data_IF_145312753063
#
_entry.id   IF_145312753063
#
_cell.length_a   1.000
_cell.length_b   1.000
_cell.length_c   1.000
_cell.angle_alpha   90.00
_cell.angle_beta   90.00
_cell.angle_gamma   90.00
#
_symmetry.space_group_name_H-M   'P 1'
#
loop_
_entity.id
_entity.type
_entity.pdbx_description
1 polymer ?
#
# COMPACT_ATOMS: atom_id res chain seq x y z
N UNK A 1 -1.87 -4.92 -2.20
CA UNK A 1 -1.56 -3.53 -2.62
C UNK A 1 -0.13 -4.38 -3.55
N UNK A 2 0.88 -3.39 -4.12
CA UNK A 2 2.31 -3.35 -4.90
C UNK A 2 2.91 -3.37 -4.16
N UNK A 3 3.43 -5.06 -4.24
CA UNK A 3 4.66 -5.08 -3.30
C UNK A 3 6.25 -4.18 -4.01
N UNK A 4 6.05 -3.04 -3.30
CA UNK A 4 7.40 -2.46 -3.45
C UNK A 4 8.87 -3.31 -3.00
N UNK A 5 9.04 -3.32 -4.71
CA UNK A 5 10.56 -3.82 -4.48
C UNK A 5 10.79 -5.70 -4.59
N UNK A 6 9.60 -6.21 -4.41
CA UNK A 6 9.42 -7.64 -4.23
C UNK A 6 8.90 -8.35 -5.54
N UNK A 7 10.20 -9.07 -6.28
CA UNK A 7 9.43 -9.70 -7.49
C UNK A 7 9.43 -11.30 -7.52
N UNK A 8 7.99 -11.73 -7.00
CA UNK A 8 7.36 -12.62 -6.77
C UNK A 8 7.41 -13.59 -8.60
N UNK A 9 7.89 -14.63 -8.38
CA UNK A 9 7.89 -15.41 -10.04
C UNK A 9 7.49 -16.95 -9.68
N UNK A 10 6.03 -17.24 -10.65
CA UNK A 10 5.57 -18.46 -10.81
C UNK A 10 6.05 -18.92 -11.50
N UNK A 11 6.46 -20.09 -11.17
CA UNK A 11 6.70 -21.34 -11.93
C UNK A 11 5.78 -22.56 -12.23
N UNK A 12 4.98 -22.91 -13.80
CA UNK A 12 4.23 -23.92 -14.37
C UNK A 12 5.19 -25.17 -14.71
N UNK A 13 4.59 -26.03 -13.63
CA UNK A 13 5.29 -27.26 -14.22
C UNK A 13 4.17 -28.39 -14.72
N UNK A 14 4.28 -29.25 -15.67
CA UNK A 14 3.56 -30.17 -16.93
C UNK A 14 3.43 -31.36 -16.72
N UNK A 15 5.20 -31.69 -16.51
CA UNK A 15 5.50 -32.77 -16.74
C UNK A 15 6.73 -33.00 -15.67
N UNK A 16 6.30 -33.70 -14.71
CA UNK A 16 7.70 -34.01 -13.37
C UNK A 16 7.69 -35.45 -13.35
N UNK A 17 8.69 -36.13 -12.73
CA UNK A 17 8.93 -36.87 -11.59
C UNK A 17 9.54 -36.52 -10.16
N UNK A 18 8.96 -37.45 -9.35
CA UNK A 18 9.27 -37.42 -7.52
C UNK A 18 10.66 -36.71 -7.46
N UNK A 19 11.99 -37.75 -8.37
CA UNK A 19 13.31 -37.06 -8.47
C UNK A 19 13.79 -36.34 -8.42
N UNK A 20 12.72 -35.63 -10.01
CA UNK A 20 12.99 -33.71 -10.61
C UNK A 20 12.40 -33.03 -9.52
N UNK A 21 11.06 -33.27 -9.30
CA UNK A 21 10.75 -32.10 -8.00
C UNK A 21 12.03 -31.95 -6.65
N UNK A 22 12.06 -32.90 -6.13
CA UNK A 22 13.03 -33.34 -5.28
C UNK A 22 14.25 -32.35 -5.06
N UNK A 23 15.25 -32.62 -5.90
CA UNK A 23 16.05 -32.08 -6.75
C UNK A 23 15.86 -30.46 -6.74
N UNK A 24 14.72 -30.31 -7.60
CA UNK A 24 14.63 -28.63 -8.01
C UNK A 24 13.91 -27.71 -6.46
N UNK A 25 13.30 -28.55 -5.23
CA UNK A 25 13.02 -28.10 -4.15
C UNK A 25 14.25 -28.09 -3.14
N UNK A 26 15.18 -29.03 -3.35
CA UNK A 26 16.33 -29.10 -2.57
C UNK A 26 17.67 -27.80 -3.58
N UNK A 27 17.43 -27.28 -4.63
CA UNK A 27 17.92 -26.92 -5.24
C UNK A 27 17.58 -24.99 -4.71
N UNK A 28 16.10 -24.91 -4.53
CA UNK A 28 15.36 -23.62 -4.20
C UNK A 28 15.63 -23.66 -3.21
N UNK A 29 15.65 -24.51 -2.02
CA UNK A 29 16.08 -24.16 -0.51
C UNK A 29 17.37 -24.01 -0.07
N UNK A 30 18.70 -23.95 -1.27
CA UNK A 30 19.86 -23.43 -1.18
C UNK A 30 19.79 -22.17 -1.78
N UNK A 31 19.16 -21.95 -2.04
CA UNK A 31 19.45 -20.65 -2.97
C UNK A 31 19.09 -19.23 -1.78
N UNK A 32 19.86 -18.04 -1.33
CA UNK A 32 19.29 -17.25 -0.41
C UNK A 32 18.09 -16.37 -0.49
N UNK A 33 17.99 -16.29 -1.82
CA UNK A 33 16.51 -15.23 -2.95
C UNK A 33 15.41 -16.79 -2.68
N UNK A 34 14.84 -17.46 -1.68
CA UNK A 34 13.79 -18.37 -1.25
C UNK A 34 12.61 -17.64 -1.75
N UNK A 35 12.55 -16.54 -1.59
CA UNK A 35 10.61 -15.56 -0.74
C UNK A 35 10.37 -15.38 -2.06
N UNK A 36 10.71 -15.62 -3.43
CA UNK A 36 9.96 -15.12 -4.59
C UNK A 36 9.62 -16.29 -5.38
N UNK A 37 9.55 -17.72 -5.52
CA UNK A 37 9.15 -18.70 -6.26
C UNK A 37 8.01 -19.44 -5.87
N UNK A 38 6.97 -19.14 -6.24
CA UNK A 38 5.68 -20.06 -6.27
C UNK A 38 5.67 -21.09 -7.22
N UNK A 39 5.69 -22.83 -7.15
CA UNK A 39 5.97 -23.42 -8.11
C UNK A 39 4.19 -24.22 -8.29
N UNK A 40 3.63 -24.34 -9.28
CA UNK A 40 2.30 -24.87 -9.97
C UNK A 40 2.60 -26.02 -9.92
N UNK A 41 2.86 -27.55 -9.87
CA UNK A 41 2.63 -28.31 -10.17
C UNK A 41 1.38 -29.17 -10.27
N UNK A 42 1.29 -30.33 -11.61
CA UNK A 42 0.13 -30.91 -12.02
C UNK A 42 0.31 -32.28 -11.69
N UNK A 43 -1.21 -32.58 -11.12
CA UNK A 43 -1.36 -33.39 -10.10
C UNK A 43 -1.49 -34.73 -11.07
N UNK A 44 -1.46 -34.44 -12.24
CA UNK A 44 -2.27 -36.48 -13.20
C UNK A 44 -0.75 -36.74 -13.19
N UNK A 45 0.75 -36.40 -12.98
CA UNK A 45 1.89 -37.79 -12.73
C UNK A 45 2.33 -38.07 -11.88
N UNK A 46 1.25 -37.66 -10.22
CA UNK A 46 1.89 -38.10 -9.18
C UNK A 46 1.25 -39.53 -8.52
N UNK A 47 1.85 -40.84 -8.58
CA UNK A 47 1.65 -41.42 -7.47
C UNK A 47 1.44 -41.24 -6.10
N UNK A 48 2.26 -40.48 -6.02
CA UNK A 48 1.72 -39.48 -4.42
C UNK A 48 2.30 -38.30 -4.13
N UNK A 49 1.48 -36.92 -4.25
CA UNK A 49 1.74 -35.67 -4.26
C UNK A 49 2.01 -35.15 -3.05
N UNK A 50 1.55 -36.12 -1.92
CA UNK A 50 1.16 -35.60 -0.59
C UNK A 50 2.54 -35.72 0.26
N UNK A 51 3.99 -36.22 -0.30
CA UNK A 51 4.80 -36.30 0.32
C UNK A 51 5.79 -34.86 0.42
N UNK A 52 5.42 -33.89 -0.76
CA UNK A 52 5.93 -32.58 -1.17
C UNK A 52 4.94 -31.61 -0.48
N UNK A 53 5.56 -31.20 1.16
CA UNK A 53 4.84 -30.10 1.77
C UNK A 53 6.01 -29.06 1.58
N UNK A 54 5.87 -27.72 0.54
CA UNK A 54 6.33 -26.63 0.59
C UNK A 54 5.24 -25.37 1.06
N UNK A 55 5.46 -24.64 1.72
CA UNK A 55 5.18 -23.63 1.86
C UNK A 55 4.38 -22.83 0.54
N UNK A 56 5.37 -22.66 -0.30
CA UNK A 56 5.46 -22.49 -1.93
C UNK A 56 4.53 -23.23 -2.96
N UNK A 57 5.06 -24.77 -2.79
CA UNK A 57 4.26 -25.48 -3.47
C UNK A 57 2.99 -25.96 -3.15
N UNK A 58 2.25 -25.68 -5.01
CA UNK A 58 0.74 -25.44 -4.97
C UNK A 58 0.42 -26.79 -5.70
N UNK A 59 -0.16 -27.73 -5.79
CA UNK A 59 -0.47 -28.74 -6.70
C UNK A 59 -1.77 -28.31 -7.75
N UNK A 60 -1.82 -28.20 -8.85
CA UNK A 60 -3.32 -28.07 -9.48
C UNK A 60 -3.67 -29.05 -10.41
N UNK A 61 -4.80 -29.06 -11.10
CA UNK A 61 -5.14 -30.42 -12.00
C UNK A 61 -5.36 -29.29 -13.03
N UNK A 62 -6.42 -29.21 -13.80
CA UNK A 62 -6.85 -28.57 -14.97
C UNK A 62 -7.19 -27.33 -14.72
N UNK A 63 -7.37 -26.95 -13.55
CA UNK A 63 -7.23 -25.21 -13.32
C UNK A 63 -6.03 -24.94 -12.44
N UNK A 64 -5.71 -24.04 -12.68
CA UNK A 64 -4.88 -23.45 -11.37
C UNK A 64 -5.67 -22.34 -10.21
N UNK A 65 -5.21 -23.00 -8.80
CA UNK A 65 -5.68 -22.63 -7.78
C UNK A 65 -5.63 -21.22 -7.01
N UNK A 66 -6.29 -19.96 -7.71
CA UNK A 66 -5.92 -18.68 -7.43
C UNK A 66 -6.41 -18.56 -6.25
N UNK A 67 -6.86 -19.01 -5.62
CA UNK A 67 -7.23 -18.63 -3.86
C UNK A 67 -6.36 -18.97 -3.25
N UNK A 68 -5.47 -20.30 -2.92
CA UNK A 68 -3.95 -20.60 -2.93
C UNK A 68 -2.89 -19.78 -3.10
N UNK A 69 -2.67 -19.15 -4.33
CA UNK A 69 -1.82 -18.12 -4.57
C UNK A 69 -2.11 -16.58 -4.24
N UNK A 70 -3.62 -16.25 -3.94
CA UNK A 70 -3.59 -15.20 -3.34
C UNK A 70 -3.46 -15.40 -1.92
N UNK A 71 -3.29 -16.50 -1.49
CA UNK A 71 -2.92 -16.77 0.22
C UNK A 71 -1.44 -16.84 0.16
N UNK A 72 -0.80 -17.09 -0.34
CA UNK A 72 0.59 -16.82 -0.32
C UNK A 72 0.97 -15.79 -0.49
N UNK A 73 0.61 -15.35 -1.36
CA UNK A 73 0.81 -13.77 -1.77
C UNK A 73 0.87 -13.05 -0.59
N UNK A 74 -0.48 -13.21 -0.03
CA UNK A 74 -0.37 -12.41 1.30
C UNK A 74 0.22 -12.73 2.52
N UNK A 75 0.47 -13.78 2.97
CA UNK A 75 1.91 -14.15 3.62
C UNK A 75 3.35 -13.04 3.30
N UNK A 76 3.49 -13.13 2.02
CA UNK A 76 4.50 -12.56 1.37
C UNK A 76 4.54 -11.09 1.79
N UNK A 77 3.22 -10.51 1.59
CA UNK A 77 2.52 -8.88 1.66
C UNK A 77 3.16 -8.72 3.50
N UNK A 78 2.65 -9.50 4.40
CA UNK A 78 2.15 -9.59 5.84
C UNK A 78 3.45 -9.82 5.88
N UNK A 79 4.70 -10.51 5.79
CA UNK A 79 6.04 -10.79 6.19
C UNK A 79 6.57 -9.42 6.16
N UNK A 80 6.63 -8.80 4.35
CA UNK A 80 7.13 -7.41 4.14
C UNK A 80 7.11 -6.35 4.90
N UNK A 81 5.64 -5.99 5.22
CA UNK A 81 4.94 -5.00 6.19
C UNK A 81 5.49 -5.39 7.33
N UNK A 82 5.98 -6.28 8.06
CA UNK A 82 6.84 -6.73 9.29
C UNK A 82 8.02 -6.18 9.39
N UNK A 83 8.58 -6.87 8.46
CA UNK A 83 10.28 -6.52 8.37
C UNK A 83 10.24 -4.92 8.04
N UNK A 84 9.69 -4.47 6.96
CA UNK A 84 9.83 -2.70 6.88
C UNK A 84 9.08 -1.94 7.83
N UNK A 85 8.36 -2.62 9.05
CA UNK A 85 7.77 -1.91 10.01
C UNK A 85 8.68 -1.72 11.22
N UNK A 86 9.78 -3.18 11.18
CA UNK A 86 11.00 -3.18 12.54
C UNK A 86 12.13 -2.59 11.86
N UNK A 87 12.55 -2.07 10.67
CA UNK A 87 13.00 -1.29 10.09
C UNK A 87 13.19 0.13 10.26
N UNK A 88 11.33 0.54 10.63
CA UNK A 88 10.99 1.52 10.70
C UNK A 88 11.09 1.71 12.30
N UNK A 89 10.66 0.96 12.82
CA UNK A 89 11.01 1.18 14.06
C UNK A 89 12.52 1.63 14.82
N UNK A 90 12.34 2.53 15.84
CA UNK A 90 13.41 3.18 15.97
C UNK A 90 14.15 4.52 15.13
N UNK A 91 13.89 4.33 14.08
CA UNK A 91 14.34 5.55 13.15
C UNK A 91 13.94 7.00 13.11
N UNK A 92 13.99 8.18 13.40
CA UNK A 92 13.69 9.06 13.03
C UNK A 92 13.51 9.45 11.62
N UNK A 93 12.18 9.39 11.19
CA UNK A 93 11.55 9.83 10.02
C UNK A 93 11.99 11.01 9.81
N UNK A 94 12.66 11.71 8.76
CA UNK A 94 13.07 12.74 8.84
C UNK A 94 11.80 13.38 7.30
N UNK A 95 11.08 14.03 7.97
CA UNK A 95 9.91 14.42 7.48
C UNK A 95 10.45 15.91 7.01
N UNK A 96 10.93 16.20 6.06
CA UNK A 96 11.36 17.52 5.39
C UNK A 96 10.84 18.61 6.41
N UNK A 97 11.44 19.58 6.67
CA UNK A 97 10.76 21.05 7.30
C UNK A 97 9.31 20.69 8.21
N UNK A 98 9.56 21.74 9.15
CA UNK A 98 8.13 21.77 9.80
C UNK A 98 6.78 22.57 9.09
N UNK A 99 7.17 22.84 7.99
CA UNK A 99 6.80 24.09 7.23
C UNK A 99 5.69 24.28 5.83
N UNK A 100 5.37 22.50 6.25
CA UNK A 100 4.41 22.59 4.95
C UNK A 100 3.35 21.21 4.46
N UNK A 101 3.37 20.52 3.43
CA UNK A 101 2.69 19.79 3.16
C UNK A 101 3.53 18.49 2.50
N UNK A 102 3.30 17.36 3.33
CA UNK A 102 4.67 16.19 3.07
C UNK A 102 4.00 15.58 2.16
N UNK A 103 4.63 14.80 1.00
CA UNK A 103 4.00 13.87 0.43
C UNK A 103 4.88 12.48 0.60
N UNK A 104 3.83 11.47 1.37
CA UNK A 104 4.34 10.44 2.09
C UNK A 104 4.57 9.45 1.09
N UNK A 105 4.73 9.70 -0.14
CA UNK A 105 4.77 8.57 -1.26
C UNK A 105 6.71 8.66 -1.73
N UNK A 106 6.95 10.24 -1.14
CA UNK A 106 8.39 10.41 -1.88
C UNK A 106 8.67 10.13 -0.32
N UNK A 107 8.60 9.88 0.58
CA UNK A 107 9.22 9.42 1.87
C UNK A 107 9.62 8.11 1.89
N UNK A 108 8.16 7.62 1.25
CA UNK A 108 8.23 6.15 1.40
C UNK A 108 9.57 6.05 0.87
N UNK A 109 9.21 6.13 -0.76
CA UNK A 109 10.58 6.22 -2.27
C UNK A 109 11.81 6.47 -1.47
N UNK A 110 11.93 7.13 -0.69
CA UNK A 110 13.59 7.87 0.20
C UNK A 110 13.46 6.55 1.29
N UNK A 111 12.68 6.03 1.79
CA UNK A 111 13.25 5.07 2.74
C UNK A 111 12.75 3.38 2.40
N UNK A 112 12.57 3.20 1.12
CA UNK A 112 12.27 1.93 0.42
C UNK A 112 11.47 1.58 0.96
N UNK A 113 10.04 1.86 1.65
CA UNK A 113 9.13 1.24 2.07
C UNK A 113 7.77 1.73 1.79
N UNK A 114 7.06 0.56 1.97
CA UNK A 114 5.20 0.93 2.11
C UNK A 114 4.96 2.08 2.54
N UNK A 115 3.81 2.66 1.76
CA UNK A 115 3.17 3.87 2.18
C UNK A 115 2.45 3.62 3.79
N UNK A 116 1.85 2.22 3.46
CA UNK A 116 1.10 1.45 4.59
C UNK A 116 1.93 1.67 5.75
N UNK A 117 2.82 0.63 6.13
CA UNK A 117 3.73 0.83 7.60
C UNK A 117 4.16 2.07 7.30
N UNK A 118 4.60 3.15 6.78
CA UNK A 118 4.99 4.76 6.98
C UNK A 118 4.19 4.88 7.56
N UNK A 119 2.68 5.34 7.61
CA UNK A 119 1.27 5.84 7.47
C UNK A 119 1.70 5.34 9.28
N UNK A 120 1.60 3.57 9.39
CA UNK A 120 1.31 3.13 10.85
C UNK A 120 1.99 3.23 11.62
N UNK A 121 3.51 3.64 11.29
CA UNK A 121 4.89 4.23 11.91
C UNK A 121 4.51 5.62 12.23
N UNK A 122 4.15 6.65 11.24
CA UNK A 122 4.35 7.76 11.69
C UNK A 122 2.57 8.49 12.57
N UNK A 123 1.39 7.74 12.51
CA UNK A 123 0.47 7.40 13.97
C UNK A 123 1.46 7.15 14.92
N UNK A 124 1.85 5.74 15.25
CA UNK A 124 2.59 5.55 16.48
C UNK A 124 3.33 6.48 17.01
N UNK A 125 4.22 6.77 15.94
CA UNK A 125 4.89 8.26 16.66
C UNK A 125 4.21 9.97 17.38
N UNK A 126 2.91 9.87 17.60
CA UNK A 126 2.00 11.19 17.35
C UNK A 126 2.64 12.03 17.50
N UNK A 127 3.04 12.76 16.36
CA UNK A 127 3.65 14.32 15.97
C UNK A 127 2.37 14.99 16.61
N UNK A 128 2.47 15.79 16.97
CA UNK A 128 1.24 17.10 17.54
C UNK A 128 1.67 18.25 16.43
N UNK A 129 0.31 18.57 15.75
CA UNK A 129 0.62 19.51 15.46
C UNK A 129 0.79 18.95 13.63
N UNK A 130 0.39 17.64 13.33
CA UNK A 130 0.12 17.16 12.05
C UNK A 130 -1.30 16.54 11.59
N UNK A 131 -1.68 16.63 10.99
CA UNK A 131 -3.01 15.90 10.33
C UNK A 131 -2.83 14.81 9.21
N UNK A 132 -3.19 13.86 8.89
CA UNK A 132 -2.90 12.59 8.15
C UNK A 132 -3.85 12.78 6.87
N UNK A 133 -3.96 13.50 5.58
CA UNK A 133 -5.32 13.35 4.64
C UNK A 133 -4.45 12.35 3.02
N UNK A 134 -5.30 11.80 2.73
CA UNK A 134 -5.41 10.66 1.92
C UNK A 134 -3.56 10.10 2.48
N UNK A 135 -2.68 10.75 1.39
CA UNK A 135 -1.01 9.61 1.21
C UNK A 135 0.03 11.31 1.78
N UNK A 136 -1.02 12.17 2.35
CA UNK A 136 -0.29 13.31 2.67
C UNK A 136 -0.24 13.59 4.06
N UNK A 137 0.58 14.03 4.84
CA UNK A 137 1.00 14.92 5.93
C UNK A 137 1.38 15.99 5.91
N UNK A 138 0.11 17.16 6.68
CA UNK A 138 -0.51 18.35 6.56
C UNK A 138 -0.23 19.05 8.04
N UNK A 139 0.79 19.84 7.72
CA UNK A 139 0.76 20.82 9.58
C UNK A 139 -0.69 21.51 9.46
N UNK A 140 -0.90 22.02 11.10
CA UNK A 140 -1.88 22.35 11.43
C UNK A 140 -2.36 23.59 10.59
N UNK A 141 -0.92 24.67 10.69
CA UNK A 141 -0.44 26.44 10.31
C UNK A 141 -1.14 26.37 8.92
N UNK A 142 -0.96 25.41 7.89
CA UNK A 142 -1.40 25.28 6.80
C UNK A 142 -2.87 24.78 6.76
N UNK A 143 -3.53 24.15 7.62
CA UNK A 143 -4.85 23.69 7.68
C UNK A 143 -5.65 25.22 8.43
N UNK A 144 -5.16 25.63 9.32
CA UNK A 144 -5.44 27.31 9.52
C UNK A 144 -5.74 28.48 8.37
N UNK A 145 -4.59 28.29 7.39
CA UNK A 145 -4.67 29.02 6.13
C UNK A 145 -5.36 29.22 5.53
N UNK A 146 -5.46 27.93 5.09
CA UNK A 146 -6.89 27.03 4.29
C UNK A 146 -7.87 27.64 5.09
N UNK A 147 -8.37 27.24 6.43
CA UNK A 147 -9.40 27.49 7.02
C UNK A 147 -10.06 28.80 6.71
N UNK A 148 -8.96 30.15 7.04
CA UNK A 148 -9.37 31.31 6.34
C UNK A 148 -9.38 31.85 5.23
N UNK A 149 -9.11 31.22 4.09
CA UNK A 149 -9.06 31.38 2.74
C UNK A 149 -10.25 30.66 2.49
N UNK A 150 -10.89 29.74 2.90
CA UNK A 150 -12.07 28.97 2.69
C UNK A 150 -13.41 30.09 3.24
N UNK A 151 -13.26 30.83 4.07
CA UNK A 151 -14.49 31.95 4.20
C UNK A 151 -15.03 32.29 3.61
N UNK A 152 -16.24 31.95 3.29
CA UNK A 152 -17.09 32.92 2.48
C UNK A 152 -17.06 32.17 0.56
N UNK A 153 -16.28 31.32 0.58
CA UNK A 153 -16.01 30.40 -0.67
C UNK A 153 -17.06 29.23 -0.32
N UNK A 154 -18.51 29.74 -1.14
CA UNK A 154 -19.46 28.57 -1.68
C UNK A 154 -19.42 27.57 -2.94
N UNK A 155 -18.60 27.41 -3.59
CA UNK A 155 -18.03 26.99 -5.39
C UNK A 155 -17.42 25.69 -4.76
N UNK A 156 -17.12 24.67 -4.63
CA UNK A 156 -16.11 23.19 -4.86
C UNK A 156 -15.38 23.43 -5.33
N UNK A 157 -15.39 24.26 -6.64
CA UNK A 157 -14.01 24.60 -7.90
C UNK A 157 -13.16 25.91 -7.00
N UNK A 158 -14.00 26.44 -6.21
CA UNK A 158 -12.79 27.48 -6.01
C UNK A 158 -12.40 27.04 -4.78
N UNK A 159 -12.55 26.16 -3.91
CA UNK A 159 -12.53 25.33 -3.03
C UNK A 159 -11.01 24.75 -3.13
N UNK A 160 -11.36 23.71 -4.26
CA UNK A 160 -10.31 23.41 -4.91
C UNK A 160 -9.08 23.60 -5.51
N UNK A 161 -9.32 25.06 -6.13
CA UNK A 161 -7.93 26.01 -6.14
C UNK A 161 -7.25 26.03 -4.78
N UNK A 162 -7.86 26.51 -4.06
CA UNK A 162 -7.33 27.37 -2.66
C UNK A 162 -6.45 25.36 -2.45
N UNK A 163 -7.17 24.84 -2.25
CA UNK A 163 -6.11 24.02 -1.85
C UNK A 163 -5.23 23.24 -2.83
N UNK A 164 -5.06 23.30 -4.43
CA UNK A 164 -4.30 22.80 -5.01
C UNK A 164 -3.09 24.07 -5.11
N UNK A 165 -3.54 25.39 -4.47
CA UNK A 165 -2.19 26.32 -4.13
C UNK A 165 -1.33 26.09 -3.12
N UNK A 166 -2.04 25.17 -2.02
CA UNK A 166 -1.23 24.59 -0.85
C UNK A 166 -0.73 23.44 -1.32
N UNK A 167 -0.65 22.66 -2.65
CA UNK A 167 -0.20 21.15 -2.61
C UNK A 167 -0.88 20.29 -2.15
N UNK A 168 -2.22 20.29 -1.90
CA UNK A 168 -3.25 19.14 -0.98
C UNK A 168 -3.98 18.92 -2.04
N UNK A 169 -3.48 17.19 -2.22
CA UNK A 169 -4.18 16.35 -3.21
C UNK A 169 -5.35 15.66 -2.95
N UNK A 170 -5.80 15.46 -1.14
CA UNK A 170 -7.05 14.80 -0.83
C UNK A 170 -8.29 15.39 -0.46
N UNK A 171 -8.56 16.60 -1.13
CA UNK A 171 -9.31 17.62 -1.25
C UNK A 171 -11.06 17.36 -0.04
N UNK A 172 -11.14 15.78 -0.26
CA UNK A 172 -12.60 15.70 0.39
C UNK A 172 -12.59 15.59 1.38
N UNK A 173 -11.18 14.55 2.00
CA UNK A 173 -10.74 14.80 3.32
C UNK A 173 -10.42 15.56 3.94
N UNK A 174 -9.90 16.87 3.32
CA UNK A 174 -9.44 17.82 4.01
C UNK A 174 -10.62 18.69 4.16
N UNK A 175 -11.48 19.43 3.69
CA UNK A 175 -12.99 19.82 3.63
C UNK A 175 -13.62 19.02 5.18
N UNK A 176 -13.71 17.79 4.70
CA UNK A 176 -13.92 17.18 6.04
C UNK A 176 -13.58 17.60 7.04
N UNK A 177 -12.49 17.60 7.34
CA UNK A 177 -11.20 17.53 8.42
C UNK A 177 -11.74 19.53 8.73
N UNK A 178 -11.99 20.23 8.51
CA UNK A 178 -12.37 21.55 8.59
C UNK A 178 -13.53 21.95 8.63
N UNK A 179 -14.76 20.59 8.16
CA UNK A 179 -16.14 20.44 9.05
C UNK A 179 -16.80 21.30 7.83
N UNK A 180 -16.38 20.74 6.45
CA UNK A 180 -17.32 21.47 5.08
C UNK A 180 -17.89 19.80 4.61
N UNK A 181 -18.88 19.71 4.00
CA UNK A 181 -19.55 18.90 3.10
C UNK A 181 -19.26 19.84 1.69
N UNK A 182 -19.84 18.37 0.59
CA UNK A 182 -19.51 19.20 -0.94
C UNK A 182 -21.33 18.71 -1.11
N UNK A 183 -22.02 19.61 -1.35
CA UNK A 183 -23.11 19.45 -1.87
C UNK A 183 -23.37 19.13 -3.73
N UNK A 184 -23.29 17.81 -3.92
CA UNK A 184 -24.06 17.63 -5.78
C UNK A 184 -25.10 17.90 -6.13
N UNK A 185 -25.52 19.06 -6.69
CA UNK A 185 -26.99 19.67 -7.54
C UNK A 185 -26.96 19.00 -8.85
N UNK A 186 -26.19 17.62 -9.53
CA UNK A 186 -26.09 17.31 -10.82
C UNK A 186 -24.84 16.17 -10.66
N UNK A 187 -24.33 15.82 -12.26
CA UNK A 187 -23.49 15.25 -12.65
C UNK A 187 -22.04 16.15 -12.83
N UNK A 188 -22.91 17.12 -13.09
CA UNK A 188 -21.83 18.80 -13.34
C UNK A 188 -21.03 19.33 -11.81
N UNK A 189 -19.87 18.38 -12.19
CA UNK A 189 -19.28 19.17 -11.06
C UNK A 189 -18.90 20.54 -10.86
N UNK A 190 -19.12 21.37 -11.76
CA UNK A 190 -19.09 23.26 -11.59
C UNK A 190 -20.41 23.31 -10.61
N UNK A 191 -21.45 22.54 -10.72
CA UNK A 191 -22.49 23.09 -10.08
C UNK A 191 -22.38 22.53 -8.48
N UNK A 192 -21.03 22.04 -8.22
CA UNK A 192 -20.96 21.79 -6.65
C UNK A 192 -20.78 22.59 -5.76
N UNK A 193 -21.49 22.54 -4.48
CA UNK A 193 -21.59 23.59 -3.31
C UNK A 193 -20.69 23.17 -2.33
N UNK A 194 -19.89 23.56 -1.60
CA UNK A 194 -19.25 23.46 -0.32
C UNK A 194 -19.94 24.07 1.18
N UNK A 195 -20.52 23.26 1.80
CA UNK A 195 -21.55 23.68 3.05
C UNK A 195 -20.63 23.57 4.14
N UNK A 196 -20.74 24.06 5.36
CA UNK A 196 -20.20 24.41 6.32
C UNK A 196 -21.27 23.61 7.57
N UNK A 197 -20.76 22.70 8.18
CA UNK A 197 -21.62 21.18 8.88
C UNK A 197 -21.04 21.94 10.33
#
# INVERSE_FOLDING_TARGET
MPLYGTRIYVEIIGFWTPEYLKHKIQKLNLLQEKESLILLVNRNLACTGSEFLAENLLFYDKKIPHLEIVKILRGYEEKQKAEEMARLEGMEISLGSDAGVINLEEVARRYGVGIEPLKETIKGQNRPGFSLLGDQLISQHVLEEIRDELVGVAKHNDALKIFERHGIRAYSQALALLGYKVKWSGLDPDNAEILRV
#
